data_IF_252869015771
#
_entry.id   IF_252869015771
#
_cell.length_a   1.000
_cell.length_b   1.000
_cell.length_c   1.000
_cell.angle_alpha   90.00
_cell.angle_beta   90.00
_cell.angle_gamma   90.00
#
_symmetry.space_group_name_H-M   'P 1'
#
loop_
_entity.id
_entity.type
_entity.pdbx_description
1 polymer ?
#
# COMPACT_ATOMS: atom_id res chain seq x y z
N UNK A 1 0.08 2.35 -8.45
CA UNK A 1 -0.96 1.74 -7.39
C UNK A 1 -0.77 3.45 -6.38
N UNK A 2 -2.07 3.96 -5.82
CA UNK A 2 -1.82 5.34 -4.74
C UNK A 2 -0.33 4.82 -3.63
N UNK A 3 -0.07 5.96 -3.14
CA UNK A 3 0.99 5.82 -2.13
C UNK A 3 0.30 6.70 -0.94
N UNK A 4 0.52 5.57 0.26
CA UNK A 4 0.17 6.55 2.01
C UNK A 4 1.54 6.82 2.36
N UNK A 5 1.27 7.59 3.04
CA UNK A 5 2.49 8.03 4.43
C UNK A 5 1.46 8.47 5.53
N UNK A 6 1.69 8.19 6.61
CA UNK A 6 1.64 8.94 7.93
C UNK A 6 2.68 8.40 9.17
N UNK A 7 2.31 9.78 9.76
CA UNK A 7 3.22 9.95 11.01
C UNK A 7 2.59 10.52 12.15
N UNK A 8 3.13 9.89 13.23
CA UNK A 8 3.09 10.77 14.53
C UNK A 8 4.20 10.58 15.68
N UNK A 9 4.86 11.98 15.95
CA UNK A 9 5.67 12.03 16.83
C UNK A 9 5.92 13.41 17.62
N UNK A 10 6.62 13.10 18.09
CA UNK A 10 6.59 14.69 19.06
C UNK A 10 7.58 16.09 18.49
N UNK A 11 7.96 15.79 17.48
CA UNK A 11 8.90 16.61 16.29
C UNK A 11 7.95 16.95 15.03
N UNK A 12 7.87 17.80 14.08
CA UNK A 12 7.01 17.90 13.12
C UNK A 12 7.48 17.21 12.15
N UNK A 13 6.54 16.46 11.83
CA UNK A 13 6.25 15.04 11.22
C UNK A 13 6.67 15.96 9.18
N UNK A 14 5.75 16.79 9.34
CA UNK A 14 5.24 17.57 7.92
C UNK A 14 6.98 16.89 7.45
N UNK A 15 7.98 17.05 7.18
CA UNK A 15 9.12 16.96 6.37
C UNK A 15 9.46 15.49 5.95
N UNK A 16 8.65 14.46 7.10
CA UNK A 16 8.75 13.32 6.74
C UNK A 16 7.91 12.89 5.46
N UNK A 17 6.43 13.43 6.00
CA UNK A 17 5.27 12.99 5.34
C UNK A 17 5.94 13.42 3.40
N UNK A 18 6.77 15.25 3.82
CA UNK A 18 6.85 15.21 1.75
C UNK A 18 7.91 14.16 1.25
N UNK A 19 8.96 13.93 2.18
CA UNK A 19 9.94 12.64 1.79
C UNK A 19 9.42 11.59 1.76
N UNK A 20 8.51 10.89 2.03
CA UNK A 20 8.02 9.76 1.70
C UNK A 20 7.01 9.65 0.92
N UNK A 21 6.16 11.12 0.35
CA UNK A 21 5.46 10.86 -0.98
C UNK A 21 6.15 11.35 -2.05
N UNK A 22 7.17 11.69 -1.80
CA UNK A 22 8.11 12.09 -2.84
C UNK A 22 8.68 10.51 -3.12
N UNK A 23 9.12 10.00 -2.34
CA UNK A 23 9.81 8.51 -2.89
C UNK A 23 8.54 7.48 -2.95
N UNK A 24 6.80 7.70 -3.04
CA UNK A 24 6.08 6.74 -3.47
C UNK A 24 5.37 7.85 -4.89
N UNK A 25 5.93 8.53 -5.30
CA UNK A 25 5.84 9.29 -6.90
C UNK A 25 5.54 8.33 -7.27
N UNK A 26 6.56 7.36 -7.87
CA UNK A 26 6.45 5.89 -9.25
C UNK A 26 5.34 5.72 -9.28
N UNK A 27 4.48 5.47 -7.70
CA UNK A 27 3.11 4.73 -7.93
C UNK A 27 2.18 4.94 -7.83
N UNK A 28 2.06 6.69 -8.23
CA UNK A 28 0.84 7.85 -8.61
C UNK A 28 1.19 9.18 -8.08
N UNK A 29 0.65 9.93 -9.16
CA UNK A 29 1.36 11.54 -9.71
C UNK A 29 0.29 12.40 -10.12
N UNK A 30 -0.71 11.66 -10.37
CA UNK A 30 -1.87 12.59 -10.58
C UNK A 30 -2.21 13.65 -9.70
N UNK A 31 -2.31 13.65 -8.77
CA UNK A 31 -2.42 14.14 -7.41
C UNK A 31 -1.79 13.89 -6.32
N UNK A 32 -1.80 15.02 -5.20
CA UNK A 32 -0.88 14.82 -3.57
C UNK A 32 -1.63 15.76 -2.90
N UNK A 33 -1.68 14.81 -1.68
CA UNK A 33 -1.82 15.97 -0.45
C UNK A 33 -1.62 15.44 0.76
N UNK A 34 -1.69 16.59 1.83
CA UNK A 34 -1.49 15.95 3.34
C UNK A 34 -2.35 16.70 4.26
N UNK A 35 -2.71 15.85 5.01
CA UNK A 35 -3.32 16.56 6.33
C UNK A 35 -2.89 16.75 7.43
N UNK A 36 -2.79 17.37 8.51
CA UNK A 36 -1.50 17.31 9.52
C UNK A 36 -2.74 18.20 10.50
N UNK A 37 -2.62 17.41 12.02
CA UNK A 37 -3.49 17.97 13.10
C UNK A 37 -2.92 18.95 13.91
N UNK A 38 -3.73 20.16 13.88
CA UNK A 38 -2.76 21.23 15.10
C UNK A 38 -4.28 21.85 15.55
N UNK A 39 -5.04 22.79 15.74
CA UNK A 39 -6.06 23.21 16.21
C UNK A 39 -7.33 22.89 15.42
N UNK A 40 -7.01 22.45 14.47
CA UNK A 40 -8.33 21.73 13.51
C UNK A 40 -6.50 20.71 12.53
N UNK A 41 -8.10 20.03 11.91
CA UNK A 41 -6.99 19.45 10.15
C UNK A 41 -7.23 20.76 9.24
N UNK A 42 -5.52 21.01 9.63
CA UNK A 42 -5.01 21.71 8.10
C UNK A 42 -5.01 20.60 6.96
N UNK A 43 -5.19 20.77 5.52
CA UNK A 43 -5.36 20.01 4.73
C UNK A 43 -4.15 20.98 3.43
N UNK A 44 -3.67 20.31 3.01
CA UNK A 44 -3.18 21.24 1.41
C UNK A 44 -3.09 19.75 0.39
N UNK A 45 -4.12 19.88 -0.73
CA UNK A 45 -3.65 19.08 -1.78
C UNK A 45 -3.77 20.10 -3.15
N UNK A 46 -3.10 19.27 -3.97
CA UNK A 46 -2.64 19.51 -5.35
C UNK A 46 -3.29 18.75 -6.30
N UNK A 47 -3.53 18.91 -7.66
CA UNK A 47 -3.06 18.51 -8.75
C UNK A 47 -1.94 18.46 -9.29
N UNK A 48 -1.26 17.35 -9.72
CA UNK A 48 0.03 16.91 -10.20
C UNK A 48 0.92 16.21 -9.02
N UNK A 49 2.04 16.59 -9.00
CA UNK A 49 3.50 16.16 -7.78
C UNK A 49 3.55 16.89 -6.65
N UNK A 50 4.52 16.19 -5.96
CA UNK A 50 4.24 16.28 -4.74
C UNK A 50 5.35 17.78 -4.59
N UNK A 51 5.89 18.19 -5.45
CA UNK A 51 6.67 19.49 -5.20
C UNK A 51 5.83 21.07 -5.25
N UNK A 52 4.00 20.49 -5.76
CA UNK A 52 3.35 21.57 -5.60
C UNK A 52 3.22 21.31 -3.81
N UNK A 53 2.89 20.27 -3.34
CA UNK A 53 2.45 20.91 -1.83
C UNK A 53 3.91 20.69 -0.96
N UNK A 54 4.98 20.39 -1.38
CA UNK A 54 6.52 20.84 -0.53
C UNK A 54 5.79 22.92 -0.74
N UNK A 55 5.75 23.11 -2.03
CA UNK A 55 5.82 24.74 -2.04
C UNK A 55 4.75 25.22 -1.02
N UNK A 56 3.32 24.37 -1.29
CA UNK A 56 2.13 25.24 -0.30
C UNK A 56 2.58 25.13 1.20
N UNK A 57 3.49 24.00 1.33
CA UNK A 57 3.69 23.48 2.99
C UNK A 57 4.51 25.11 3.67
N UNK A 58 5.31 25.58 2.67
CA UNK A 58 6.41 26.46 2.83
C UNK A 58 5.98 27.74 2.86
N UNK A 59 5.15 28.24 1.82
CA UNK A 59 4.27 29.34 2.09
C UNK A 59 3.36 29.35 3.36
N UNK A 60 2.74 28.39 3.45
CA UNK A 60 1.73 28.19 4.76
C UNK A 60 2.63 28.20 5.89
N UNK A 61 3.99 27.60 6.24
CA UNK A 61 4.46 27.11 7.48
C UNK A 61 4.01 26.62 8.17
N UNK A 62 3.29 25.34 7.33
CA UNK A 62 2.95 24.35 8.11
C UNK A 62 3.96 22.98 8.87
N UNK A 63 3.35 22.89 10.09
CA UNK A 63 3.70 21.93 10.87
C UNK A 63 2.89 21.29 11.69
N UNK A 64 3.27 20.14 12.57
CA UNK A 64 2.42 19.66 13.01
C UNK A 64 2.97 17.64 14.12
N UNK A 65 2.59 17.26 14.27
CA UNK A 65 2.71 16.01 15.82
C UNK A 65 2.60 15.16 15.23
N UNK A 66 1.00 15.45 14.43
CA UNK A 66 0.24 14.03 13.55
C UNK A 66 -0.13 13.94 12.14
N UNK A 67 -0.20 13.12 11.30
CA UNK A 67 -0.85 13.58 9.69
C UNK A 67 -0.59 12.63 8.79
N UNK A 68 -1.08 12.77 7.93
CA UNK A 68 -1.14 11.95 6.62
C UNK A 68 -1.35 12.42 5.31
N UNK A 69 -0.55 11.64 4.63
CA UNK A 69 -0.34 12.03 3.24
C UNK A 69 -0.25 10.97 2.24
N UNK A 70 -1.08 11.45 1.01
CA UNK A 70 -1.03 10.62 -0.39
C UNK A 70 -0.75 11.06 -1.43
N UNK A 71 0.22 10.18 -2.31
CA UNK A 71 0.09 10.50 -3.94
C UNK A 71 -1.36 9.37 -4.39
N UNK A 72 -1.98 10.21 -5.26
CA UNK A 72 -3.29 9.33 -6.10
C UNK A 72 -3.09 9.12 -7.43
N UNK A 73 -3.09 7.93 -7.90
CA UNK A 73 -3.69 7.34 -9.30
C UNK A 73 -5.06 7.43 -9.33
N UNK A 74 -5.61 8.18 -10.12
CA UNK A 74 -7.11 7.90 -9.92
C UNK A 74 -7.60 7.01 -10.89
N UNK A 75 -8.61 5.93 -9.94
CA UNK A 75 -9.44 5.43 -10.39
C UNK A 75 -11.08 5.49 -10.71
N UNK A 76 -11.55 6.35 -9.73
CA UNK A 76 -12.66 6.76 -9.38
C UNK A 76 -13.09 8.36 -9.27
N UNK A 77 -13.43 9.37 -10.11
CA UNK A 77 -13.35 10.49 -10.33
C UNK A 77 -12.59 10.95 -11.38
N UNK A 78 -12.47 12.45 -11.95
CA UNK A 78 -11.55 12.96 -12.78
C UNK A 78 -10.25 13.57 -11.51
N UNK A 79 -9.03 13.86 -12.57
CA UNK A 79 -8.07 14.38 -11.76
C UNK A 79 -8.73 16.01 -11.85
N UNK A 80 -9.16 16.20 -10.33
CA UNK A 80 -8.95 17.12 -9.41
C UNK A 80 -8.22 17.11 -8.41
N UNK A 81 -8.63 18.67 -7.71
CA UNK A 81 -7.91 18.74 -6.28
C UNK A 81 -9.45 18.24 -5.31
N UNK A 82 -10.22 18.56 -5.88
CA UNK A 82 -11.62 18.01 -4.83
C UNK A 82 -11.79 16.10 -5.17
N UNK A 83 -11.16 15.52 -5.52
CA UNK A 83 -11.12 13.93 -5.69
C UNK A 83 -9.25 13.55 -5.01
N UNK A 84 -8.68 14.65 -4.75
CA UNK A 84 -7.49 14.23 -4.19
C UNK A 84 -7.12 13.99 -2.90
N UNK A 85 -6.75 13.38 -1.99
CA UNK A 85 -6.67 12.81 -0.76
C UNK A 85 -5.58 13.77 -0.14
N UNK A 86 -5.89 13.92 1.51
CA UNK A 86 -6.69 13.42 2.07
C UNK A 86 -8.24 13.85 2.22
N UNK A 87 -9.25 13.26 2.35
CA UNK A 87 -10.42 13.40 2.26
C UNK A 87 -11.38 13.74 4.04
N UNK A 88 -11.81 14.48 4.08
CA UNK A 88 -12.70 14.81 5.49
C UNK A 88 -13.81 15.41 5.66
N UNK A 89 -14.25 14.00 6.85
CA UNK A 89 -15.52 14.49 7.34
C UNK A 89 -15.75 15.45 8.66
N UNK A 90 -16.97 16.06 8.40
CA UNK A 90 -17.44 17.36 9.48
C UNK A 90 -16.31 17.96 9.99
N UNK A 91 -15.00 18.24 9.08
CA UNK A 91 -14.04 18.44 9.65
C UNK A 91 -13.33 17.90 10.65
N UNK A 92 -13.58 17.10 11.49
CA UNK A 92 -13.77 16.40 12.91
C UNK A 92 -12.63 14.88 12.39
N UNK A 93 -13.06 14.42 11.17
CA UNK A 93 -11.65 13.02 10.63
C UNK A 93 -11.10 13.48 9.04
N UNK A 94 -10.24 12.96 8.82
CA UNK A 94 -9.38 13.14 7.95
C UNK A 94 -8.89 11.71 7.20
N UNK A 95 -9.17 10.93 6.46
CA UNK A 95 -8.76 9.61 5.82
C UNK A 95 -7.58 9.79 4.27
N UNK A 96 -6.84 9.07 4.61
CA UNK A 96 -6.34 8.39 3.11
C UNK A 96 -6.38 7.21 2.54
N UNK A 97 -6.84 6.87 1.41
CA UNK A 97 -6.77 5.46 0.86
C UNK A 97 -6.30 5.18 -0.42
N UNK A 98 -5.23 3.95 -0.24
CA UNK A 98 -5.26 2.56 -1.39
C UNK A 98 -6.06 1.84 -1.36
N UNK A 99 -7.01 1.38 -3.00
CA UNK A 99 -7.82 0.33 -2.78
C UNK A 99 -9.13 0.86 -3.70
N UNK A 100 -10.20 0.14 -3.81
CA UNK A 100 -11.45 0.05 -4.56
C UNK A 100 -12.44 -0.25 -3.60
N UNK A 101 -13.25 0.68 -3.04
CA UNK A 101 -14.62 0.24 -2.14
C UNK A 101 -15.88 -0.13 -3.52
N UNK A 102 -16.12 -1.20 -3.19
CA UNK A 102 -16.59 -1.69 -4.53
C UNK A 102 -18.55 -1.64 -4.43
N UNK A 103 -18.97 -1.15 -3.12
CA UNK A 103 -19.94 -0.77 -2.67
C UNK A 103 -20.39 0.55 -2.43
N UNK A 104 -19.31 1.16 -2.70
CA UNK A 104 -19.37 2.66 -2.21
C UNK A 104 -20.69 3.31 -2.97
N UNK A 105 -21.37 3.35 -4.35
CA UNK A 105 -22.38 4.16 -4.64
C UNK A 105 -23.39 3.63 -3.53
N UNK A 106 -23.83 2.92 -3.00
CA UNK A 106 -25.16 2.32 -1.91
C UNK A 106 -24.84 3.04 -0.86
N UNK A 107 -23.51 2.91 -0.07
CA UNK A 107 -23.19 3.32 0.69
C UNK A 107 -23.13 5.21 1.21
N UNK A 108 -22.84 5.88 -0.83
CA UNK A 108 -22.86 6.97 -0.76
C UNK A 108 -24.53 7.27 -0.61
N UNK A 109 -24.79 6.94 -1.11
CA UNK A 109 -26.59 7.15 -1.00
C UNK A 109 -27.35 6.73 0.30
N UNK A 110 -26.75 5.83 0.76
CA UNK A 110 -27.48 6.13 2.35
C UNK A 110 -26.85 6.92 3.69
N UNK A 111 -25.66 7.86 3.26
CA UNK A 111 -24.73 8.53 3.53
C UNK A 111 -25.68 9.74 3.24
N UNK A 112 -26.07 9.74 2.36
CA UNK A 112 -26.42 11.07 1.58
C UNK A 112 -27.88 11.69 2.56
N UNK A 113 -28.91 10.49 2.33
CA UNK A 113 -30.22 10.50 3.43
C UNK A 113 -29.96 10.27 4.51
N UNK A 114 -28.62 10.19 5.43
CA UNK A 114 -28.19 10.72 6.84
C UNK A 114 -27.80 12.01 6.69
N UNK A 115 -27.68 13.20 6.02
CA UNK A 115 -27.74 14.70 5.65
C UNK A 115 -26.22 14.70 5.40
N UNK A 116 -25.10 13.42 5.22
CA UNK A 116 -23.88 13.74 4.62
C UNK A 116 -23.73 14.70 3.33
N UNK A 117 -23.08 15.70 3.29
CA UNK A 117 -22.81 16.46 1.99
C UNK A 117 -21.49 15.73 1.15
N UNK A 118 -21.52 15.16 0.25
CA UNK A 118 -20.28 14.59 -0.45
C UNK A 118 -20.04 15.42 -1.54
N UNK A 119 -18.47 16.05 -1.17
CA UNK A 119 -17.70 17.23 -1.90
C UNK A 119 -16.96 16.53 -3.40
N UNK A 120 -16.73 15.09 -3.27
CA UNK A 120 -15.79 14.52 -4.20
C UNK A 120 -16.48 13.12 -5.09
N UNK A 121 -15.97 12.55 -5.97
CA UNK A 121 -17.14 11.59 -6.95
C UNK A 121 -15.81 10.56 -6.50
N UNK A 122 -15.00 10.48 -5.43
CA UNK A 122 -14.53 9.25 -5.13
C UNK A 122 -15.35 8.54 -3.91
N UNK A 123 -14.79 7.48 -4.01
CA UNK A 123 -15.37 5.88 -3.19
C UNK A 123 -14.16 6.55 -1.70
N UNK A 124 -13.10 6.97 -1.57
CA UNK A 124 -12.70 7.26 -0.66
C UNK A 124 -13.47 8.38 0.60
N UNK A 125 -14.45 8.78 -0.25
CA UNK A 125 -15.39 9.75 0.97
C UNK A 125 -16.00 9.04 1.68
N UNK A 126 -16.62 8.29 0.96
CA UNK A 126 -17.32 7.10 1.91
C UNK A 126 -16.92 6.89 2.94
N UNK A 127 -15.88 6.38 2.97
CA UNK A 127 -14.76 6.22 4.66
C UNK A 127 -15.15 7.10 5.09
N UNK A 128 -14.43 8.48 5.08
CA UNK A 128 -14.87 9.18 6.13
C UNK A 128 -16.07 9.72 6.62
N UNK A 129 -16.84 10.12 5.90
CA UNK A 129 -18.35 9.70 6.23
C UNK A 129 -18.98 8.92 7.10
N UNK A 130 -18.70 7.30 6.84
CA UNK A 130 -19.14 6.31 7.68
C UNK A 130 -18.25 6.25 9.32
N UNK A 131 -17.08 6.54 9.04
CA UNK A 131 -16.51 6.81 10.17
C UNK A 131 -17.08 7.38 11.30
N UNK A 132 -17.11 8.69 10.82
CA UNK A 132 -18.14 9.84 11.28
C UNK A 132 -19.49 9.23 11.98
N UNK A 133 -20.33 8.47 10.83
CA UNK A 133 -21.23 8.22 11.26
C UNK A 133 -21.12 7.01 12.73
N UNK A 134 -20.46 6.41 12.14
CA UNK A 134 -20.14 5.44 13.67
C UNK A 134 -19.86 5.88 14.97
N UNK A 135 -19.12 7.15 15.02
CA UNK A 135 -18.47 7.52 16.16
C UNK A 135 -19.96 8.68 16.71
N UNK A 136 -20.61 9.42 16.31
CA UNK A 136 -21.55 10.21 16.41
C UNK A 136 -23.05 9.69 16.72
N UNK A 137 -22.81 7.98 16.07
CA UNK A 137 -24.64 7.60 16.10
C UNK A 137 -24.77 5.99 16.77
N UNK A 138 -23.55 5.78 16.44
CA UNK A 138 -23.13 4.45 17.11
C UNK A 138 -22.47 4.74 18.75
N UNK A 139 -21.91 5.77 18.97
CA UNK A 139 -21.19 6.30 20.47
C UNK A 139 -19.83 5.13 20.23
N UNK A 140 -19.41 5.02 19.23
CA UNK A 140 -18.14 4.23 19.05
C UNK A 140 -16.89 5.51 18.78
N UNK A 141 -15.98 4.56 19.46
CA UNK A 141 -14.53 5.54 19.56
C UNK A 141 -14.07 5.04 17.90
N UNK A 142 -12.83 5.59 17.61
CA UNK A 142 -12.23 5.93 16.29
C UNK A 142 -11.70 4.52 15.64
N UNK A 143 -10.66 4.01 17.26
CA UNK A 143 -10.51 2.60 17.00
C UNK A 143 -12.01 1.48 16.64
N UNK A 144 -12.30 1.49 17.33
CA UNK A 144 -14.05 0.56 17.02
C UNK A 144 -14.67 1.28 15.94
N UNK A 145 -14.89 2.97 15.18
CA UNK A 145 -15.75 3.08 14.12
C UNK A 145 -14.93 2.12 12.72
N UNK A 146 -13.07 2.39 12.61
CA UNK A 146 -12.71 1.63 11.24
C UNK A 146 -12.61 0.27 12.00
N UNK A 147 -12.35 -0.53 12.65
CA UNK A 147 -12.86 -1.84 13.03
C UNK A 147 -14.26 -2.23 12.51
N UNK A 148 -15.10 -1.64 12.19
CA UNK A 148 -16.51 -2.02 11.66
C UNK A 148 -16.42 -1.26 9.95
N UNK A 149 -15.48 -0.86 9.49
CA UNK A 149 -15.76 -0.73 7.92
C UNK A 149 -15.06 -2.20 7.65
N UNK A 150 -14.92 -2.93 7.88
CA UNK A 150 -14.14 -4.51 7.37
C UNK A 150 -15.70 -5.13 7.19
N UNK A 151 -16.69 -4.87 8.10
CA UNK A 151 -18.12 -5.39 7.97
C UNK A 151 -19.02 -4.64 6.81
N UNK A 152 -19.01 -3.40 6.58
CA UNK A 152 -19.39 -2.27 6.17
C UNK A 152 -19.20 -2.28 4.33
N UNK A 153 -17.48 -2.53 3.91
CA UNK A 153 -17.18 -2.12 2.68
C UNK A 153 -17.02 -3.42 2.19
N UNK A 154 -17.28 -3.60 0.87
CA UNK A 154 -16.74 -4.31 -0.07
C UNK A 154 -15.72 -3.89 -1.10
N UNK A 155 -14.85 -4.81 -1.29
CA UNK A 155 -13.57 -4.43 -2.22
C UNK A 155 -11.73 -4.74 -1.00
N UNK A 156 -11.11 -4.03 -1.41
CA UNK A 156 -9.53 -4.07 -0.89
C UNK A 156 -9.39 -2.23 -0.74
N UNK A 157 -8.81 -2.15 0.20
CA UNK A 157 -8.17 -1.26 0.97
C UNK A 157 -7.15 -1.36 2.07
N UNK A 158 -6.45 0.22 1.62
CA UNK A 158 -5.66 0.43 3.15
C UNK A 158 -5.86 1.75 3.11
N UNK A 159 -5.83 1.87 4.43
CA UNK A 159 -6.29 3.44 4.76
C UNK A 159 -5.28 3.73 6.18
N UNK A 160 -5.17 5.17 6.26
CA UNK A 160 -4.60 5.98 7.09
C UNK A 160 -5.34 6.55 7.75
N UNK A 161 -5.63 7.36 8.89
CA UNK A 161 -6.74 8.22 9.50
C UNK A 161 -7.02 8.87 10.75
N UNK A 162 -6.47 10.14 10.88
CA UNK A 162 -6.82 10.84 11.82
C UNK A 162 -7.97 11.18 12.10
N UNK A 163 -7.93 12.04 13.61
CA UNK A 163 -9.24 12.85 13.85
C UNK A 163 -9.25 14.03 15.35
N UNK A 164 -9.83 14.70 14.89
CA UNK A 164 -9.75 16.21 15.82
C UNK A 164 -9.88 15.78 17.76
N UNK A 165 -10.59 14.85 17.60
CA UNK A 165 -11.29 14.61 18.99
C UNK A 165 -10.04 13.66 19.62
N UNK A 166 -9.51 12.86 19.09
CA UNK A 166 -8.18 11.91 19.07
C UNK A 166 -6.99 12.19 18.71
N UNK A 167 -6.38 13.60 19.33
CA UNK A 167 -5.04 14.11 19.36
C UNK A 167 -3.76 12.97 18.73
N UNK A 168 -3.75 12.05 19.68
CA UNK A 168 -2.59 11.12 20.29
C UNK A 168 -2.67 9.96 19.44
N UNK A 169 -3.47 9.63 18.61
CA UNK A 169 -3.65 8.35 17.88
C UNK A 169 -3.63 8.96 16.30
N UNK A 170 -3.37 7.90 15.47
CA UNK A 170 -3.81 7.46 14.31
C UNK A 170 -4.24 5.74 14.23
N UNK A 171 -5.79 6.15 13.59
CA UNK A 171 -5.63 4.78 13.04
C UNK A 171 -5.71 3.67 11.70
N UNK A 172 -5.09 2.79 11.51
CA UNK A 172 -4.87 2.54 10.27
C UNK A 172 -5.41 1.46 10.63
N UNK A 173 -6.31 0.69 8.84
CA UNK A 173 -6.46 -0.53 8.46
C UNK A 173 -6.19 -0.94 6.92
N UNK A 174 -6.32 -2.69 6.99
CA UNK A 174 -5.83 -3.28 6.00
C UNK A 174 -6.70 -4.45 5.64
N UNK A 175 -6.78 -4.08 4.24
CA UNK A 175 -7.75 -5.62 3.52
C UNK A 175 -7.14 -5.33 2.13
N UNK A 176 -6.68 -6.48 1.64
CA UNK A 176 -6.23 -7.02 -0.16
C UNK A 176 -4.86 -5.29 -0.16
N UNK A 177 -4.81 -4.58 0.70
CA UNK A 177 -4.03 -3.11 -0.03
C UNK A 177 -2.80 -3.66 0.96
N UNK A 178 -1.48 -3.53 0.59
CA UNK A 178 0.00 -3.33 1.47
C UNK A 178 -0.21 -2.25 2.21
N UNK A 179 0.00 -2.34 3.38
CA UNK A 179 0.31 -0.89 4.73
C UNK A 179 1.25 -2.11 5.11
N UNK A 180 2.79 -1.43 6.13
CA UNK A 180 3.78 -1.29 6.72
C UNK A 180 3.82 -0.25 7.75
N UNK A 181 3.77 -0.72 8.88
CA UNK A 181 4.59 0.32 10.03
C UNK A 181 5.66 0.13 9.78
N UNK A 182 6.44 1.71 10.43
CA UNK A 182 7.99 2.56 10.08
C UNK A 182 8.03 2.38 11.82
N UNK A 183 9.10 1.46 12.69
CA UNK A 183 8.92 1.87 13.83
C UNK A 183 10.25 2.45 14.59
N UNK A 184 9.79 3.82 15.23
CA UNK A 184 11.16 4.56 15.66
C UNK A 184 10.77 4.80 17.54
N UNK A 185 11.71 5.12 17.66
CA UNK A 185 11.69 4.99 19.52
C UNK A 185 11.30 6.61 20.03
N UNK A 186 10.38 7.19 19.53
CA UNK A 186 9.92 8.26 19.94
C UNK A 186 8.61 9.21 19.05
N UNK A 187 8.54 7.97 17.44
CA UNK A 187 7.78 8.43 16.77
C UNK A 187 7.74 6.64 15.99
N UNK A 188 6.28 7.20 15.16
CA UNK A 188 5.53 5.90 14.46
C UNK A 188 5.49 6.24 13.29
N UNK A 189 5.56 5.03 12.28
CA UNK A 189 5.32 5.47 10.84
C UNK A 189 4.45 4.52 10.50
N UNK A 190 3.49 5.08 9.42
CA UNK A 190 2.96 4.13 8.17
C UNK A 190 3.26 4.53 6.95
N UNK A 191 3.06 3.32 6.12
CA UNK A 191 3.39 3.66 4.73
C UNK A 191 2.65 2.21 3.67
N UNK A 192 2.39 2.65 2.72
CA UNK A 192 1.84 1.78 1.71
C UNK A 192 3.68 0.85 1.23
N UNK A 193 4.66 1.19 0.96
CA UNK A 193 5.89 1.22 0.79
C UNK A 193 6.67 1.37 1.92
N UNK A 194 7.66 0.58 1.91
CA UNK A 194 9.26 0.67 2.39
C UNK A 194 9.68 1.44 2.31
N UNK A 195 9.98 2.13 0.73
CA UNK A 195 11.22 2.92 0.48
C UNK A 195 10.38 4.57 0.81
N UNK A 196 9.28 4.76 0.98
CA UNK A 196 9.04 6.17 1.75
C UNK A 196 9.60 6.13 3.21
N UNK A 197 9.54 5.11 4.11
CA UNK A 197 10.40 5.46 5.32
C UNK A 197 11.87 4.57 5.96
N UNK A 198 12.54 4.35 4.39
CA UNK A 198 13.67 3.81 4.63
C UNK A 198 14.85 5.10 5.47
N UNK A 199 14.16 6.71 5.03
CA UNK A 199 14.83 7.61 5.42
C UNK A 199 14.54 8.02 7.31
N UNK A 200 13.58 7.06 8.08
CA UNK A 200 13.89 7.26 9.25
C UNK A 200 13.50 6.02 9.91
N UNK A 201 13.54 4.70 9.51
CA UNK A 201 13.99 3.83 10.06
C UNK A 201 13.85 2.74 9.29
N UNK A 202 14.85 1.81 10.33
CA UNK A 202 15.15 0.33 9.05
C UNK A 202 13.57 -0.57 9.76
N UNK A 203 13.42 -0.92 10.79
CA UNK A 203 12.25 -1.63 11.71
C UNK A 203 10.66 -1.26 11.18
N UNK A 204 10.53 -2.67 10.41
CA UNK A 204 8.93 -2.56 9.99
C UNK A 204 8.34 -3.92 10.71
N UNK A 205 6.95 -3.50 10.79
CA UNK A 205 6.15 -4.69 10.45
C UNK A 205 5.27 -4.28 9.61
N UNK A 206 5.03 -5.86 8.72
CA UNK A 206 4.14 -5.32 7.47
C UNK A 206 2.74 -6.41 8.21
N UNK A 207 1.32 -5.29 8.07
CA UNK A 207 -0.20 -5.61 8.34
C UNK A 207 -0.28 -7.03 7.66
N UNK A 208 -1.46 -7.77 7.95
CA UNK A 208 -2.06 -8.77 7.36
C UNK A 208 -3.43 -8.02 7.21
N UNK A 209 -3.79 -8.92 6.18
CA UNK A 209 -5.85 -8.71 5.87
C UNK A 209 -6.31 -8.89 6.76
N UNK A 210 -7.29 -7.74 7.23
CA UNK A 210 -8.02 -7.83 8.29
C UNK A 210 -7.47 -7.37 9.62
N UNK A 211 -6.13 -6.68 9.29
CA UNK A 211 -5.68 -5.93 10.39
C UNK A 211 -6.25 -4.75 10.75
N UNK A 212 -6.44 -4.43 11.84
CA UNK A 212 -6.38 -2.41 12.46
C UNK A 212 -5.12 -2.27 13.53
N UNK A 213 -5.10 -1.13 13.51
CA UNK A 213 -3.51 -0.65 14.15
C UNK A 213 -3.96 0.73 14.62
N UNK A 214 -4.34 0.54 16.00
CA UNK A 214 -3.98 2.25 16.84
C UNK A 214 -2.46 2.15 16.82
N UNK A 215 -1.81 3.39 16.42
CA UNK A 215 -0.46 3.96 16.30
C UNK A 215 -0.78 4.90 17.31
N UNK A 216 0.41 5.28 18.26
CA UNK A 216 0.97 6.22 19.38
C UNK A 216 1.83 6.17 19.20
N UNK A 217 2.44 7.53 19.80
CA UNK A 217 4.06 8.26 19.78
C UNK A 217 5.11 6.89 20.37
N UNK A 218 4.61 6.66 21.31
CA UNK A 218 5.13 5.76 22.18
C UNK A 218 4.27 4.08 22.64
N UNK A 219 3.24 4.05 21.52
CA UNK A 219 3.05 2.39 21.11
C UNK A 219 2.24 2.06 20.17
N UNK A 220 2.13 0.67 19.66
CA UNK A 220 1.47 0.18 18.64
C UNK A 220 0.41 -0.90 19.40
N UNK A 221 -0.88 -0.99 18.95
CA UNK A 221 -1.81 -2.37 18.71
C UNK A 221 -2.25 -2.69 17.42
N UNK A 222 -2.04 -4.03 17.54
CA UNK A 222 -2.19 -4.03 16.29
C UNK A 222 -3.68 -4.97 16.49
N UNK A 223 -4.83 -5.40 15.93
CA UNK A 223 -5.88 -6.44 15.75
C UNK A 223 -6.06 -7.14 14.98
N UNK A 224 -6.84 -8.19 14.86
CA UNK A 224 -7.28 -9.16 13.81
C UNK A 224 -8.33 -8.93 13.69
N UNK A 225 -9.07 -9.29 12.72
CA UNK A 225 -10.47 -9.36 12.41
C UNK A 225 -11.85 -9.35 13.01
N UNK A 226 -11.13 -10.40 14.04
CA UNK A 226 -11.95 -10.73 15.56
C UNK A 226 -11.59 -9.80 16.35
N UNK A 227 -11.18 -8.71 15.85
CA UNK A 227 -11.04 -7.51 16.75
C UNK A 227 -10.40 -7.79 18.49
N UNK A 228 -9.63 -9.33 18.20
CA UNK A 228 -8.31 -9.65 19.09
C UNK A 228 -6.93 -8.87 18.74
N UNK A 229 -6.30 -8.46 20.36
CA UNK A 229 -5.38 -7.87 20.01
C UNK A 229 -4.19 -8.44 19.55
N UNK A 230 -3.19 -9.02 18.72
CA UNK A 230 -2.19 -9.86 18.21
C UNK A 230 -0.80 -8.84 18.28
N UNK A 231 0.09 -9.61 18.10
CA UNK A 231 1.44 -9.35 17.99
C UNK A 231 2.14 -9.75 16.72
N UNK A 232 2.64 -9.05 15.41
CA UNK A 232 3.44 -9.36 13.91
C UNK A 232 4.65 -8.95 14.38
N UNK A 233 5.27 -10.13 13.92
CA UNK A 233 6.59 -10.37 13.73
C UNK A 233 7.38 -8.67 12.97
N UNK A 234 8.52 -8.08 14.21
CA UNK A 234 9.57 -7.05 13.71
C UNK A 234 10.34 -7.64 12.61
N UNK A 235 10.93 -6.72 11.51
CA UNK A 235 11.47 -7.21 10.36
C UNK A 235 12.41 -5.76 10.26
N UNK A 236 13.63 -6.14 10.25
CA UNK A 236 14.84 -5.31 9.69
C UNK A 236 15.37 -5.34 8.45
N UNK A 237 15.08 -4.21 8.06
CA UNK A 237 15.33 -4.00 6.13
C UNK A 237 16.97 -3.93 5.63
N UNK A 238 17.67 -4.68 5.31
CA UNK A 238 18.67 -4.57 4.74
C UNK A 238 19.06 -3.61 2.97
N UNK A 239 17.70 -3.32 3.01
CA UNK A 239 17.38 -2.45 1.95
C UNK A 239 18.12 -0.87 1.81
N UNK A 240 19.22 -0.59 0.99
CA UNK A 240 19.65 0.81 1.83
C UNK A 240 19.37 1.71 0.83
N UNK A 241 18.91 2.70 1.14
CA UNK A 241 19.10 4.34 0.65
C UNK A 241 19.26 4.35 -0.97
N UNK A 242 20.95 3.78 -0.76
CA UNK A 242 21.71 4.11 -2.00
C UNK A 242 21.16 3.35 -3.21
N UNK A 243 20.49 2.46 -3.07
CA UNK A 243 19.94 1.02 -4.37
C UNK A 243 18.46 2.02 -4.79
N UNK A 244 17.98 3.22 -4.38
CA UNK A 244 17.03 3.39 -4.87
C UNK A 244 17.33 4.94 -5.42
N UNK A 245 18.47 5.09 -5.56
CA UNK A 245 18.28 6.81 -6.15
C UNK A 245 19.21 6.66 -7.27
N UNK A 246 19.25 7.77 -8.08
CA UNK A 246 19.39 8.03 -9.99
C UNK A 246 21.18 7.62 -9.42
N UNK A 247 21.85 8.30 -9.00
CA UNK A 247 23.74 7.82 -8.91
C UNK A 247 23.90 8.77 -10.40
N UNK A 248 24.44 8.41 -11.15
CA UNK A 248 25.56 8.85 -12.18
C UNK A 248 23.88 8.99 -13.56
N UNK A 249 23.16 8.54 -13.32
CA UNK A 249 22.05 8.43 -14.41
C UNK A 249 20.82 9.34 -14.17
N UNK A 250 20.50 9.87 -15.67
CA UNK A 250 19.49 11.03 -15.88
C UNK A 250 18.14 10.65 -15.67
N UNK A 251 17.34 9.32 -15.58
CA UNK A 251 16.71 8.74 -15.38
C UNK A 251 16.64 7.17 -14.95
N UNK A 252 15.41 6.89 -13.78
CA UNK A 252 15.62 5.38 -13.16
C UNK A 252 15.33 4.54 -14.71
N UNK A 253 14.88 4.20 -15.26
CA UNK A 253 15.20 3.56 -16.55
C UNK A 253 16.17 3.10 -17.09
N UNK A 254 17.09 4.70 -16.95
CA UNK A 254 18.45 4.32 -17.82
C UNK A 254 19.28 3.56 -16.79
N UNK A 255 18.98 3.86 -15.51
CA UNK A 255 20.16 3.31 -14.61
C UNK A 255 19.72 2.42 -14.08
N UNK A 256 18.35 1.16 -14.44
CA UNK A 256 18.20 -0.29 -14.57
C UNK A 256 18.35 -0.86 -15.81
N UNK A 257 18.42 -0.10 -17.16
CA UNK A 257 19.07 -0.81 -18.05
C UNK A 257 20.40 -0.92 -18.11
N UNK A 258 21.11 -0.47 -17.51
CA UNK A 258 22.58 -0.31 -17.59
C UNK A 258 22.82 -1.06 -16.14
N UNK A 259 22.03 -1.12 -15.18
CA UNK A 259 22.49 -2.14 -14.30
C UNK A 259 22.13 -3.86 -14.58
N UNK A 260 21.09 -3.91 -15.22
CA UNK A 260 20.99 -5.42 -16.10
C UNK A 260 21.87 -6.48 -16.27
N UNK A 261 23.37 -5.92 -16.04
CA UNK A 261 24.71 -7.18 -15.85
C UNK A 261 24.76 -7.33 -14.48
N UNK A 262 24.94 -6.74 -14.02
CA UNK A 262 24.92 -7.04 -12.40
C UNK A 262 23.85 -7.72 -11.87
N UNK A 263 22.38 -7.11 -11.85
CA UNK A 263 20.91 -7.80 -11.60
C UNK A 263 21.36 -9.03 -12.01
N UNK A 264 21.19 -9.53 -13.19
CA UNK A 264 21.41 -10.59 -13.18
C UNK A 264 22.41 -11.81 -12.67
N UNK A 265 23.49 -11.10 -12.69
CA UNK A 265 24.60 -11.52 -12.01
C UNK A 265 24.14 -12.24 -9.85
N UNK A 266 23.48 -10.86 -9.58
CA UNK A 266 23.35 -11.28 -8.62
C UNK A 266 21.78 -11.86 -8.52
N UNK A 267 21.55 -12.38 -9.79
CA UNK A 267 20.12 -13.44 -9.47
C UNK A 267 20.74 -14.43 -9.60
N UNK A 268 21.61 -15.24 -9.74
CA UNK A 268 22.76 -16.14 -10.57
C UNK A 268 23.29 -16.14 -9.50
N UNK A 269 23.94 -15.54 -8.30
CA UNK A 269 25.09 -15.81 -7.72
C UNK A 269 25.21 -17.30 -7.14
N UNK A 270 23.62 -17.65 -6.23
CA UNK A 270 24.04 -18.79 -5.61
C UNK A 270 23.93 -19.89 -6.42
N UNK A 271 23.85 -19.95 -7.47
CA UNK A 271 24.08 -21.02 -8.52
C UNK A 271 24.83 -20.95 -9.34
N UNK A 272 26.16 -20.08 -9.74
CA UNK A 272 27.47 -19.61 -10.29
C UNK A 272 28.17 -20.34 -9.11
N UNK A 273 27.87 -20.11 -7.47
CA UNK A 273 28.92 -20.48 -6.64
C UNK A 273 28.64 -21.94 -6.24
N UNK A 274 27.87 -22.52 -6.03
CA UNK A 274 27.35 -23.67 -5.77
C UNK A 274 27.79 -24.73 -6.81
N UNK A 275 27.72 -24.03 -8.45
CA UNK A 275 28.50 -24.45 -9.43
C UNK A 275 27.34 -25.41 -10.40
N UNK A 276 26.08 -25.66 -9.23
CA UNK A 276 25.06 -26.37 -9.93
C UNK A 276 23.78 -25.88 -9.39
N UNK A 277 22.52 -26.62 -10.23
CA UNK A 277 21.23 -25.83 -9.67
C UNK A 277 20.66 -26.78 -9.04
N UNK A 278 20.36 -26.59 -7.77
CA UNK A 278 19.67 -27.55 -6.61
C UNK A 278 18.02 -27.06 -6.35
N UNK A 279 17.89 -28.14 -6.36
CA UNK A 279 15.67 -28.32 -6.30
C UNK A 279 15.66 -27.39 -4.39
N UNK A 280 16.41 -27.61 -3.73
CA UNK A 280 16.44 -26.95 -2.31
C UNK A 280 16.03 -25.56 -2.42
N UNK A 281 16.74 -24.59 -3.59
CA UNK A 281 16.75 -23.28 -3.66
C UNK A 281 15.00 -22.87 -3.63
N UNK A 282 13.88 -23.72 -3.92
CA UNK A 282 12.93 -23.76 -3.72
C UNK A 282 12.17 -24.23 -2.73
N UNK A 283 12.68 -24.74 -1.63
CA UNK A 283 12.66 -25.11 -0.41
C UNK A 283 12.61 -26.40 -0.21
N UNK A 284 12.66 -26.85 1.11
CA UNK A 284 13.12 -28.65 1.86
C UNK A 284 11.78 -29.61 0.76
N UNK A 285 10.59 -29.29 0.47
CA UNK A 285 9.67 -30.08 -0.17
C UNK A 285 9.40 -29.87 -1.51
N UNK A 286 10.78 -29.22 -2.23
CA UNK A 286 10.31 -28.91 -3.89
C UNK A 286 10.36 -29.82 -4.35
N UNK A 287 11.45 -30.90 -4.18
CA UNK A 287 11.58 -32.01 -4.92
C UNK A 287 10.22 -32.99 -5.22
N UNK A 288 9.73 -33.32 -4.03
CA UNK A 288 8.40 -34.20 -4.03
C UNK A 288 7.45 -33.45 -4.83
N UNK A 289 7.17 -31.57 -4.76
CA UNK A 289 6.27 -31.28 -5.26
C UNK A 289 6.06 -31.65 -6.84
N UNK A 290 7.51 -30.89 -7.38
CA UNK A 290 8.09 -30.93 -8.83
C UNK A 290 8.30 -32.55 -9.39
N UNK A 291 8.45 -33.35 -8.45
CA UNK A 291 7.97 -34.80 -9.24
C UNK A 291 6.73 -35.11 -9.35
N UNK A 292 5.78 -34.80 -8.81
CA UNK A 292 4.40 -34.95 -9.26
C UNK A 292 3.70 -34.05 -10.34
N UNK A 293 3.84 -33.05 -10.48
CA UNK A 293 3.24 -31.77 -11.06
C UNK A 293 3.12 -32.12 -12.93
N UNK A 294 2.28 -32.57 -13.63
CA UNK A 294 1.88 -32.34 -14.74
C UNK A 294 2.11 -31.39 -15.58
N UNK A 295 1.67 -29.99 -15.03
CA UNK A 295 1.41 -29.22 -15.69
C UNK A 295 1.99 -27.82 -15.17
N UNK A 296 2.30 -26.76 -15.86
CA UNK A 296 2.29 -25.58 -15.07
C UNK A 296 1.70 -24.44 -15.94
N UNK A 297 1.08 -23.48 -14.58
CA UNK A 297 0.31 -22.21 -14.96
C UNK A 297 0.60 -21.06 -14.39
N UNK A 298 1.28 -20.31 -15.52
CA UNK A 298 1.97 -19.11 -15.33
C UNK A 298 0.83 -18.19 -15.15
N UNK A 299 0.46 -17.22 -13.98
CA UNK A 299 -0.28 -16.03 -13.44
C UNK A 299 0.71 -15.06 -13.54
N UNK A 300 0.45 -13.91 -14.45
CA UNK A 300 0.85 -12.44 -14.62
C UNK A 300 -0.08 -11.28 -15.52
N UNK A 301 0.15 -10.26 -14.99
CA UNK A 301 0.37 -9.38 -15.58
C UNK A 301 1.48 -8.32 -16.28
N UNK A 302 1.53 -7.44 -17.85
CA UNK A 302 2.40 -6.52 -18.43
C UNK A 302 3.46 -7.00 -18.74
N UNK A 303 4.42 -6.38 -18.49
CA UNK A 303 5.78 -6.67 -18.81
C UNK A 303 6.16 -8.32 -18.09
N UNK A 304 5.75 -8.56 -17.07
CA UNK A 304 5.95 -10.18 -16.31
C UNK A 304 4.96 -11.39 -17.37
N UNK A 305 3.80 -10.95 -17.92
CA UNK A 305 3.39 -11.65 -18.63
C UNK A 305 4.42 -12.54 -19.58
N UNK A 306 4.60 -11.30 -20.20
CA UNK A 306 5.31 -11.13 -21.30
C UNK A 306 6.98 -12.59 -20.89
N UNK A 307 7.46 -12.34 -19.79
CA UNK A 307 8.47 -13.41 -19.33
C UNK A 307 8.32 -14.28 -19.13
N UNK A 308 6.79 -14.76 -18.94
CA UNK A 308 6.12 -16.38 -18.71
C UNK A 308 6.14 -16.88 -19.89
N UNK A 309 5.48 -15.86 -21.04
CA UNK A 309 5.31 -16.21 -22.20
C UNK A 309 6.47 -17.10 -22.77
N UNK A 310 7.92 -16.04 -22.95
CA UNK A 310 9.00 -16.34 -23.33
C UNK A 310 9.35 -17.68 -22.48
N UNK A 311 9.15 -18.02 -20.86
CA UNK A 311 10.00 -19.18 -20.45
C UNK A 311 8.67 -19.86 -20.68
N UNK A 312 7.28 -19.99 -21.47
CA UNK A 312 6.69 -21.13 -21.95
C UNK A 312 7.38 -21.99 -22.78
N UNK A 313 8.34 -21.00 -23.67
CA UNK A 313 8.74 -21.89 -24.96
C UNK A 313 10.41 -23.00 -24.16
N UNK A 314 10.57 -22.47 -23.27
CA UNK A 314 11.65 -23.38 -23.03
C UNK A 314 11.44 -24.07 -22.05
N UNK A 315 9.99 -24.31 -20.55
CA UNK A 315 9.39 -25.18 -20.53
C UNK A 315 9.31 -26.34 -21.24
N UNK A 316 8.39 -25.68 -22.29
CA UNK A 316 7.68 -27.33 -23.43
C UNK A 316 8.96 -27.58 -24.12
N UNK A 317 9.74 -27.11 -24.35
CA UNK A 317 10.81 -27.31 -25.29
C UNK A 317 11.64 -28.18 -24.80
N UNK A 318 12.52 -27.90 -23.51
CA UNK A 318 13.29 -28.28 -22.96
C UNK A 318 12.74 -29.37 -21.49
N UNK A 319 12.68 -28.90 -20.89
CA UNK A 319 11.45 -29.51 -19.82
C UNK A 319 10.75 -30.45 -20.25
N UNK A 320 9.84 -30.34 -21.04
CA UNK A 320 8.93 -31.28 -21.74
C UNK A 320 7.15 -30.74 -20.89
N UNK A 321 7.17 -30.04 -20.39
CA UNK A 321 6.22 -29.77 -19.12
C UNK A 321 4.94 -29.26 -19.50
N UNK A 322 3.99 -29.48 -20.16
CA UNK A 322 2.50 -28.20 -20.60
C UNK A 322 2.72 -27.54 -20.03
N UNK A 323 2.56 -26.12 -20.32
CA UNK A 323 2.49 -24.81 -19.68
C UNK A 323 1.61 -23.18 -20.52
N UNK A 324 1.05 -23.55 -19.43
CA UNK A 324 -0.42 -22.24 -19.85
C UNK A 324 0.38 -21.10 -19.36
N UNK A 325 0.14 -19.81 -19.92
CA UNK A 325 0.43 -18.49 -19.28
C UNK A 325 -0.61 -17.85 -19.52
N UNK A 326 -1.33 -17.05 -19.16
CA UNK A 326 -2.76 -16.05 -18.50
C UNK A 326 -2.36 -15.05 -17.93
N UNK A 327 -3.44 -13.72 -18.29
CA UNK A 327 -3.62 -12.64 -17.83
C UNK A 327 -4.01 -12.64 -16.54
N UNK A 328 -3.57 -13.07 -15.58
CA UNK A 328 -4.21 -12.51 -14.08
C UNK A 328 -5.08 -11.81 -13.70
N UNK A 329 -6.01 -11.21 -14.09
CA UNK A 329 -7.30 -10.02 -14.49
C UNK A 329 -8.05 -11.10 -15.39
N UNK A 330 -7.58 -11.33 -16.14
CA UNK A 330 -8.57 -12.23 -16.57
C UNK A 330 -9.60 -14.27 -15.98
N UNK A 331 -7.83 -14.86 -15.37
CA UNK A 331 -8.33 -15.79 -14.86
C UNK A 331 -8.74 -15.47 -13.51
N UNK A 332 -8.96 -14.45 -12.72
CA UNK A 332 -9.39 -14.03 -11.24
C UNK A 332 -11.33 -14.33 -11.79
N UNK A 333 -11.75 -14.05 -12.59
CA UNK A 333 -13.10 -13.84 -12.80
C UNK A 333 -14.06 -14.99 -13.57
N UNK A 334 -13.15 -16.28 -14.28
CA UNK A 334 -13.94 -17.12 -14.67
C UNK A 334 -13.62 -18.33 -13.62
N UNK A 335 -14.53 -19.35 -14.41
CA UNK A 335 -14.34 -20.69 -14.02
C UNK A 335 -13.03 -21.60 -14.38
N UNK A 336 -12.02 -21.71 -13.48
CA UNK A 336 -11.03 -22.46 -13.75
C UNK A 336 -11.28 -23.82 -13.55
N UNK A 337 -10.92 -24.51 -13.94
CA UNK A 337 -10.64 -26.48 -14.34
C UNK A 337 -9.61 -26.78 -13.33
N UNK A 338 -10.03 -26.81 -12.01
CA UNK A 338 -8.73 -27.11 -11.09
C UNK A 338 -7.60 -28.75 -11.85
N UNK A 339 -6.23 -28.35 -11.65
CA UNK A 339 -5.59 -29.42 -11.68
C UNK A 339 -5.08 -29.54 -10.47
N UNK A 340 -5.00 -30.81 -9.50
CA UNK A 340 -3.92 -30.66 -8.02
C UNK A 340 -2.24 -30.85 -8.42
N UNK A 341 -2.09 -31.52 -9.32
CA UNK A 341 -0.86 -31.57 -9.91
C UNK A 341 -0.30 -30.64 -10.67
N UNK A 342 -1.18 -29.28 -11.00
CA UNK A 342 -0.50 -27.98 -11.77
C UNK A 342 0.49 -27.52 -11.15
N UNK A 343 1.18 -26.83 -11.19
CA UNK A 343 2.30 -25.82 -10.81
C UNK A 343 1.34 -24.27 -11.07
N UNK A 344 0.99 -23.63 -10.16
CA UNK A 344 0.71 -22.21 -10.29
C UNK A 344 2.39 -21.65 -10.25
N UNK A 345 2.58 -20.58 -10.87
CA UNK A 345 3.54 -19.84 -11.06
C UNK A 345 3.47 -18.29 -11.12
N UNK A 346 2.77 -17.24 -9.93
CA UNK A 346 3.06 -16.04 -10.14
C UNK A 346 4.15 -15.55 -10.70
N UNK A 347 4.29 -14.29 -11.82
CA UNK A 347 5.86 -13.09 -12.41
C UNK A 347 4.95 -12.22 -11.94
N UNK A 348 5.77 -11.68 -10.63
CA UNK A 348 5.56 -9.99 -10.19
C UNK A 348 7.25 -9.83 -10.08
N UNK A 349 7.02 -7.95 -10.32
CA UNK A 349 8.16 -7.31 -10.17
C UNK A 349 8.42 -7.63 -8.35
#
# INVERSE_FOLDING_TARGET
MCGIVGAISNQNIVPHLIEGLSRLEYRGYDSSGIAVLRKGIERLRSVGRVAEIETMVKDQNLEGFLGIGHTRWATHGGVTELNAHPHISQGEIAVVHNGIIENYEEERERLKKLGYEFESQTDTEVIAHLVHYFIKHHNKSLLEAVQMLGEELSGAFAIAMISLKNPDEMICARLGCPLIIGLGDTQNFIASDISALLAVTKKFIYLEDGDVVQIKKDGIQIFDKDKKTITRKTHISDVTLSSMELGPYDHFMQKEIYEQPRALTDTIEAIIDAGHFDVSLFGKNAQEHFSKMDSILILAAGTSYYAGVTAKYWLESIAKIPTTVEISSEYRYRDSVPNPNQLILTISQ
#
